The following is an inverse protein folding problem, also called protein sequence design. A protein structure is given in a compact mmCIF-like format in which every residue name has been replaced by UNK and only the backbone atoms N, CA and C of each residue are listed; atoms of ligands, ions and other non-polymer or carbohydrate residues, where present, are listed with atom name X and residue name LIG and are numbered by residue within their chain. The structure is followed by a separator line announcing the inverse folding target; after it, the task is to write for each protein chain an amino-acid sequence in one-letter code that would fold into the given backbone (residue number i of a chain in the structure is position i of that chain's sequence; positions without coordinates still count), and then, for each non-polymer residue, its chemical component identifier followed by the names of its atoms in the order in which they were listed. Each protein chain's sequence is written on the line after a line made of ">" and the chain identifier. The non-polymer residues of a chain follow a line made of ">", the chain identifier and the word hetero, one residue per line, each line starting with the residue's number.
data_IF_431384217120
#
_entry.id   IF_431384217120
#
_cell.length_a   1.000
_cell.length_b   1.000
_cell.length_c   1.000
_cell.angle_alpha   90.00
_cell.angle_beta   90.00
_cell.angle_gamma   90.00
#
_symmetry.space_group_name_H-M   'P 1'
#
loop_
_entity.id
_entity.type
_entity.pdbx_description
1 polymer ?
#
# COMPACT_ATOMS: atom_id res chain seq x y z
N UNK A 1 1.59 -1.37 -20.20
CA UNK A 1 0.62 -0.79 -20.67
C UNK A 1 -0.69 -1.78 -21.19
N UNK A 2 -1.50 -1.91 -21.08
CA UNK A 2 -2.88 -2.77 -21.69
C UNK A 2 -2.71 -3.25 -23.33
N UNK A 3 -2.55 -3.95 -23.97
CA UNK A 3 -2.41 -4.11 -25.47
C UNK A 3 -3.79 -3.71 -26.13
N UNK A 4 -5.21 -3.61 -25.40
CA UNK A 4 -6.23 -2.53 -25.75
C UNK A 4 -6.08 -1.47 -26.23
N UNK A 5 -5.53 -0.87 -25.20
CA UNK A 5 -5.74 0.95 -26.10
C UNK A 5 -5.00 1.33 -27.32
N UNK A 6 -4.19 0.26 -27.71
CA UNK A 6 -3.50 0.01 -29.35
C UNK A 6 -4.95 0.25 -30.35
N UNK A 7 -6.04 -0.20 -30.25
CA UNK A 7 -7.17 -0.34 -31.03
C UNK A 7 -7.70 0.93 -30.71
N UNK A 8 -7.59 1.99 -30.03
CA UNK A 8 -8.39 3.35 -29.63
C UNK A 8 -7.82 4.72 -29.50
N UNK A 9 -8.17 5.71 -30.60
CA UNK A 9 -7.63 6.73 -30.80
C UNK A 9 -8.64 7.76 -29.80
N UNK A 10 -8.21 8.20 -29.19
CA UNK A 10 -8.37 9.31 -27.87
C UNK A 10 -9.05 10.87 -29.12
N UNK A 11 -10.09 11.00 -29.88
CA UNK A 11 -10.57 11.94 -30.41
C UNK A 11 -11.03 13.10 -29.35
N UNK A 12 -10.13 13.99 -29.07
CA UNK A 12 -10.60 15.42 -28.26
C UNK A 12 -11.46 16.43 -29.54
N UNK A 13 -12.26 15.96 -30.00
CA UNK A 13 -12.90 17.23 -30.97
C UNK A 13 -14.81 17.05 -31.07
N UNK A 14 -14.79 15.44 -30.88
CA UNK A 14 -16.22 15.09 -30.82
C UNK A 14 -16.94 15.12 -29.05
N UNK A 15 -17.34 16.26 -28.37
CA UNK A 15 -18.43 16.34 -27.11
C UNK A 15 -19.53 14.83 -26.96
N UNK A 16 -19.69 14.35 -28.39
CA UNK A 16 -20.19 13.42 -28.37
C UNK A 16 -20.26 11.64 -28.26
N UNK A 17 -18.89 11.75 -27.98
CA UNK A 17 -18.54 10.50 -27.63
C UNK A 17 -18.16 10.45 -25.72
N UNK A 18 -18.64 11.52 -25.30
CA UNK A 18 -18.55 11.48 -23.73
C UNK A 18 -19.60 10.58 -22.99
N UNK A 19 -19.57 8.92 -23.41
CA UNK A 19 -20.23 8.26 -22.71
C UNK A 19 -19.95 7.41 -22.61
N UNK A 20 -18.86 6.96 -22.54
CA UNK A 20 -18.34 5.68 -21.67
C UNK A 20 -17.99 6.19 -20.14
N UNK A 21 -18.41 5.62 -19.45
CA UNK A 21 -18.75 6.83 -17.92
C UNK A 21 -17.79 6.40 -17.07
N UNK A 22 -16.69 5.32 -17.43
CA UNK A 22 -15.46 4.70 -16.44
C UNK A 22 -14.72 4.23 -18.15
N UNK A 23 -13.79 5.12 -18.00
CA UNK A 23 -12.49 4.57 -18.97
C UNK A 23 -11.27 3.43 -18.39
N UNK A 24 -12.58 1.97 -18.26
CA UNK A 24 -11.87 1.33 -17.19
C UNK A 24 -11.26 0.09 -18.46
N UNK A 25 -10.03 -0.50 -18.45
CA UNK A 25 -9.85 -1.97 -19.72
C UNK A 25 -11.03 -2.58 -19.99
N UNK A 26 -11.91 -3.02 -18.90
CA UNK A 26 -13.15 -3.88 -18.81
C UNK A 26 -14.04 -3.83 -19.61
N UNK A 27 -14.41 -2.21 -19.39
CA UNK A 27 -15.93 -1.93 -20.12
C UNK A 27 -15.36 -1.94 -21.71
N UNK A 28 -14.07 -1.42 -22.02
CA UNK A 28 -13.48 -1.13 -23.42
C UNK A 28 -13.25 -3.03 -24.34
N UNK A 29 -12.99 -3.92 -23.35
CA UNK A 29 -12.80 -5.28 -23.48
C UNK A 29 -14.18 -5.99 -24.12
N UNK A 30 -15.35 -5.12 -23.11
CA UNK A 30 -16.87 -5.64 -23.38
C UNK A 30 -17.13 -5.14 -25.02
N UNK A 31 -17.12 -3.95 -25.15
CA UNK A 31 -17.32 -2.91 -26.22
C UNK A 31 -16.70 -3.88 -27.59
N UNK A 32 -15.51 -3.88 -27.41
CA UNK A 32 -14.79 -4.65 -28.74
C UNK A 32 -15.25 -6.40 -28.73
N UNK A 33 -15.86 -6.88 -27.99
CA UNK A 33 -16.30 -7.91 -27.89
C UNK A 33 -17.84 -8.41 -28.33
N UNK A 34 -18.80 -7.04 -28.18
CA UNK A 34 -20.00 -7.07 -28.94
C UNK A 34 -20.27 -6.35 -29.95
N UNK A 35 -19.19 -5.16 -30.25
CA UNK A 35 -19.48 -4.32 -31.64
C UNK A 35 -18.28 -5.03 -32.81
N UNK A 36 -16.84 -5.31 -32.11
CA UNK A 36 -15.71 -5.60 -33.04
C UNK A 36 -15.70 -6.99 -32.83
N UNK A 37 -15.80 -7.92 -32.62
CA UNK A 37 -15.60 -9.21 -32.57
C UNK A 37 -14.15 -9.79 -33.44
N UNK A 38 -14.25 -9.47 -34.35
CA UNK A 38 -12.64 -10.00 -35.43
C UNK A 38 -11.56 -8.73 -34.39
N UNK A 39 -11.65 -7.85 -34.09
CA UNK A 39 -10.19 -7.01 -32.97
C UNK A 39 -10.57 -7.55 -31.51
N UNK A 40 -11.42 -8.04 -31.55
CA UNK A 40 -11.42 -8.84 -29.90
C UNK A 40 -10.80 -10.28 -29.76
N UNK A 41 -10.68 -10.89 -31.24
CA UNK A 41 -10.18 -12.06 -31.09
C UNK A 41 -8.62 -11.58 -31.53
N UNK A 42 -8.13 -10.61 -31.73
CA UNK A 42 -6.50 -9.76 -32.21
C UNK A 42 -6.42 -9.49 -30.61
N UNK A 43 -6.84 -9.04 -30.43
CA UNK A 43 -6.52 -8.55 -28.29
C UNK A 43 -6.59 -9.24 -27.28
N UNK A 44 -7.19 -10.42 -27.73
CA UNK A 44 -7.43 -11.38 -26.98
C UNK A 44 -5.65 -12.33 -27.18
N UNK A 45 -5.37 -12.55 -28.55
CA UNK A 45 -4.35 -13.28 -29.01
C UNK A 45 -2.61 -12.01 -28.87
N UNK A 46 -2.95 -10.95 -28.64
CA UNK A 46 -1.48 -9.48 -28.64
C UNK A 46 -1.36 -9.82 -26.93
N UNK A 47 -2.62 -10.34 -26.13
CA UNK A 47 -2.58 -10.65 -24.68
C UNK A 47 -2.27 -11.66 -24.15
N UNK A 48 -2.06 -13.15 -25.38
CA UNK A 48 -1.68 -13.99 -25.04
C UNK A 48 -0.34 -14.01 -25.24
N UNK A 49 -0.30 -13.59 -26.54
CA UNK A 49 1.46 -13.20 -27.30
C UNK A 49 2.35 -12.53 -26.16
N UNK A 50 2.26 -11.50 -25.15
CA UNK A 50 2.78 -10.83 -23.90
C UNK A 50 2.93 -11.66 -22.72
N UNK A 51 2.77 -13.41 -22.86
CA UNK A 51 2.37 -14.13 -21.43
C UNK A 51 3.24 -15.65 -21.91
N UNK A 52 4.80 -14.72 -21.49
CA UNK A 52 5.60 -16.05 -21.27
C UNK A 52 4.66 -17.21 -20.50
N UNK A 53 5.43 -18.40 -20.38
CA UNK A 53 4.00 -19.49 -20.66
C UNK A 53 3.75 -19.96 -19.28
N UNK A 54 2.10 -19.32 -18.47
CA UNK A 54 1.49 -20.40 -17.20
C UNK A 54 0.28 -21.39 -18.51
N UNK A 55 1.34 -22.73 -18.30
CA UNK A 55 0.53 -23.85 -19.12
C UNK A 55 -0.78 -23.93 -17.47
N UNK A 56 -1.48 -23.78 -18.44
CA UNK A 56 -2.86 -24.89 -17.61
C UNK A 56 -2.89 -25.85 -17.01
N UNK A 57 -2.51 -25.35 -15.65
CA UNK A 57 -3.24 -27.14 -15.02
C UNK A 57 -4.27 -26.44 -13.94
N UNK A 58 -5.10 -27.27 -14.44
CA UNK A 58 -6.32 -26.52 -13.44
C UNK A 58 -6.62 -27.19 -11.51
N UNK A 59 -6.77 -26.43 -10.69
CA UNK A 59 -7.49 -27.09 -9.29
C UNK A 59 -6.06 -26.28 -8.04
N UNK A 60 -5.18 -26.50 -8.62
CA UNK A 60 -4.20 -26.25 -7.20
C UNK A 60 -3.54 -25.14 -7.00
N UNK A 61 -3.75 -24.04 -8.17
CA UNK A 61 -2.89 -22.72 -8.05
C UNK A 61 -3.89 -21.64 -7.15
N UNK A 62 -5.46 -22.02 -7.04
CA UNK A 62 -6.19 -20.88 -6.02
C UNK A 62 -5.90 -21.04 -4.79
N UNK A 63 -5.37 -22.45 -4.19
CA UNK A 63 -4.90 -21.82 -2.91
C UNK A 63 -3.44 -21.22 -2.39
N UNK A 64 -2.74 -21.71 -3.35
CA UNK A 64 -1.33 -19.97 -2.97
C UNK A 64 -1.84 -18.92 -2.92
N UNK A 65 -2.52 -18.63 -3.79
CA UNK A 65 -3.02 -16.61 -3.85
C UNK A 65 -3.62 -16.26 -2.81
N UNK A 66 -4.78 -17.47 -2.53
CA UNK A 66 -5.25 -17.22 -1.07
C UNK A 66 -4.24 -17.05 -0.11
N UNK A 67 -3.30 -17.80 0.15
CA UNK A 67 -2.82 -18.08 1.20
C UNK A 67 -1.63 -16.89 1.25
N UNK A 68 -1.21 -16.59 0.24
CA UNK A 68 -0.66 -15.16 -0.01
C UNK A 68 -1.14 -13.85 -0.04
N UNK A 69 -2.56 -14.00 0.16
CA UNK A 69 -3.56 -12.87 0.22
C UNK A 69 -3.55 -12.54 1.53
N UNK A 70 -3.40 -13.90 2.60
CA UNK A 70 -3.79 -14.29 3.89
C UNK A 70 -2.73 -13.87 4.70
N UNK A 71 -1.78 -13.77 3.99
CA UNK A 71 0.08 -13.54 4.30
C UNK A 71 0.12 -12.18 4.42
N UNK A 72 -0.10 -11.38 3.24
CA UNK A 72 -0.09 -10.50 2.93
C UNK A 72 -1.45 -9.47 3.99
N UNK A 73 -2.02 -10.11 4.90
CA UNK A 73 -3.47 -9.45 5.77
C UNK A 73 -2.65 -10.06 6.95
N UNK A 74 -2.28 -10.89 7.37
CA UNK A 74 -1.41 -11.05 8.63
C UNK A 74 -1.03 -10.03 9.64
N UNK A 75 -1.01 -9.42 10.75
CA UNK A 75 -0.04 -8.77 11.33
C UNK A 75 1.17 -9.20 11.33
N UNK A 76 1.88 -7.77 11.43
CA UNK A 76 3.03 -8.52 12.15
C UNK A 76 3.56 -9.50 13.67
N UNK A 77 4.48 -10.12 13.99
CA UNK A 77 4.90 -10.33 14.96
C UNK A 77 5.27 -9.73 15.11
N UNK A 78 5.23 -9.53 17.20
CA UNK A 78 5.64 -8.78 17.97
C UNK A 78 7.03 -8.60 17.79
N UNK A 79 7.83 -9.13 17.58
CA UNK A 79 9.27 -9.42 17.39
C UNK A 79 10.03 -8.97 15.60
N UNK A 80 8.66 -8.88 14.58
CA UNK A 80 9.39 -8.46 14.06
C UNK A 80 10.15 -6.92 13.57
N UNK A 81 11.18 -7.25 13.04
CA UNK A 81 12.14 -6.27 12.97
C UNK A 81 11.51 -4.96 12.58
N UNK A 82 10.77 -5.01 11.24
CA UNK A 82 9.89 -4.06 10.81
C UNK A 82 8.78 -3.08 11.84
N UNK A 83 8.08 -4.03 12.73
CA UNK A 83 7.22 -3.65 13.26
C UNK A 83 7.73 -3.14 14.74
N UNK A 84 9.38 -3.38 14.91
CA UNK A 84 10.18 -2.70 16.17
C UNK A 84 10.56 -1.16 15.64
N UNK A 85 11.57 -1.55 14.28
CA UNK A 85 11.14 -0.37 13.73
C UNK A 85 10.38 1.15 13.70
N UNK A 86 9.13 0.47 13.16
CA UNK A 86 7.73 1.58 13.28
C UNK A 86 7.43 2.39 14.38
N UNK A 87 7.64 1.24 15.52
CA UNK A 87 7.57 1.41 16.71
C UNK A 87 8.77 2.31 17.58
N UNK A 88 9.93 2.46 17.12
CA UNK A 88 10.99 3.12 17.32
C UNK A 88 10.83 4.37 16.84
N UNK A 89 10.49 4.97 15.71
CA UNK A 89 9.84 5.81 14.96
C UNK A 89 9.02 6.86 15.19
N UNK A 90 7.68 5.81 15.97
CA UNK A 90 6.74 6.61 16.67
C UNK A 90 7.48 7.11 18.08
N UNK A 91 8.31 6.61 18.52
CA UNK A 91 9.07 7.03 20.09
C UNK A 91 9.75 8.32 19.90
N UNK A 92 10.28 8.34 18.35
CA UNK A 92 11.30 9.47 18.44
C UNK A 92 10.56 10.57 17.44
N UNK A 93 9.21 10.38 16.58
CA UNK A 93 8.14 11.86 16.91
C UNK A 93 7.54 12.09 18.40
N UNK A 94 7.24 11.41 19.84
CA UNK A 94 7.13 11.78 20.82
C UNK A 94 7.94 11.88 21.24
N UNK A 95 9.39 12.14 21.17
CA UNK A 95 10.20 12.59 21.76
C UNK A 95 10.66 13.91 20.91
N UNK A 96 10.70 13.95 19.91
CA UNK A 96 11.27 14.61 19.01
C UNK A 96 10.18 16.27 19.05
N UNK A 97 9.29 16.09 18.97
CA UNK A 97 7.92 16.54 19.05
C UNK A 97 7.16 17.26 20.30
N UNK A 98 7.95 16.59 21.38
CA UNK A 98 7.46 16.76 23.02
C UNK A 98 5.77 16.49 22.96
N UNK A 99 5.44 15.36 21.87
CA UNK A 99 4.73 15.04 21.87
C UNK A 99 3.81 13.77 23.35
N UNK A 100 2.44 14.35 23.91
CA UNK A 100 2.49 13.40 25.03
C UNK A 100 1.86 12.24 24.43
N UNK A 101 2.25 10.67 25.24
CA UNK A 101 2.38 9.96 25.01
C UNK A 101 0.96 8.94 24.91
N UNK A 102 -0.64 10.21 24.57
CA UNK A 102 -1.74 9.76 24.41
C UNK A 102 -1.66 9.96 23.35
N UNK A 103 -0.82 10.30 22.25
CA UNK A 103 -1.10 10.18 20.49
C UNK A 103 -1.54 8.98 19.94
N UNK A 104 -0.86 8.00 20.29
CA UNK A 104 -0.45 6.76 20.13
C UNK A 104 -2.14 6.14 20.56
N UNK A 105 -3.19 6.66 21.24
CA UNK A 105 -4.22 6.23 21.55
C UNK A 105 -5.42 7.14 20.27
N UNK A 106 -4.90 8.45 19.81
CA UNK A 106 -5.30 9.77 18.94
C UNK A 106 -6.38 9.09 17.65
N UNK A 107 -6.97 8.95 17.28
CA UNK A 107 -8.17 8.60 16.06
C UNK A 107 -7.29 8.64 15.23
N UNK A 108 -6.83 9.87 14.77
CA UNK A 108 -6.25 10.24 13.48
C UNK A 108 -4.93 9.72 13.18
N UNK A 109 -4.50 9.83 14.26
CA UNK A 109 -2.81 8.83 14.04
C UNK A 109 -3.37 7.91 13.83
N UNK A 110 -3.98 6.64 14.69
CA UNK A 110 -4.49 5.62 14.14
C UNK A 110 -4.86 4.86 13.18
N UNK A 111 -5.83 6.10 12.36
CA UNK A 111 -5.92 5.67 10.88
C UNK A 111 -4.62 5.87 10.02
N UNK A 112 -3.95 6.81 10.04
CA UNK A 112 -2.80 7.62 9.75
C UNK A 112 -1.86 6.27 9.78
N UNK A 113 -1.79 5.41 11.32
CA UNK A 113 -0.48 4.66 10.89
C UNK A 113 -1.22 3.23 10.07
N UNK A 114 -2.47 2.79 10.25
CA UNK A 114 -3.08 1.55 9.72
C UNK A 114 -3.08 1.91 8.07
N UNK A 115 -3.08 3.37 7.62
CA UNK A 115 -3.38 3.35 6.14
C UNK A 115 -1.72 3.21 5.89
N UNK A 116 -0.71 3.46 6.57
CA UNK A 116 0.42 3.62 5.92
C UNK A 116 1.16 2.40 5.90
N UNK A 117 0.61 1.23 7.20
CA UNK A 117 1.33 -0.03 7.11
C UNK A 117 0.05 -0.90 8.33
N UNK A 118 -1.06 -1.09 7.21
CA UNK A 118 -2.06 -2.13 7.47
C UNK A 118 -1.85 -3.18 8.41
N UNK A 119 -0.28 -3.85 8.44
CA UNK A 119 0.13 -5.40 9.24
C UNK A 119 0.37 -5.03 10.61
N UNK A 120 0.93 -3.45 11.23
CA UNK A 120 1.49 -3.15 12.27
C UNK A 120 0.34 -2.71 13.33
N UNK A 121 0.96 -3.35 14.30
CA UNK A 121 -0.51 -3.00 15.19
C UNK A 121 0.18 -2.39 15.97
N UNK A 122 0.08 -0.73 16.49
CA UNK A 122 0.43 0.14 17.05
C UNK A 122 -0.19 0.25 18.73
N UNK A 123 1.31 -0.39 19.83
CA UNK A 123 1.22 -0.32 21.05
C UNK A 123 0.17 0.32 21.76
N UNK A 124 -0.46 0.22 23.09
CA UNK A 124 -0.66 0.91 23.87
C UNK A 124 -0.03 2.05 24.46
N UNK A 125 -0.28 2.91 25.01
CA UNK A 125 0.35 4.03 25.69
C UNK A 125 1.00 3.41 26.89
N UNK A 126 0.44 2.40 28.04
CA UNK A 126 1.20 1.77 28.88
C UNK A 126 2.84 1.18 28.55
N UNK A 127 2.79 0.35 27.06
CA UNK A 127 3.84 -0.38 26.24
C UNK A 127 4.63 1.00 26.60
N UNK A 128 4.41 2.10 25.75
CA UNK A 128 5.41 3.52 25.27
C UNK A 128 5.99 3.83 26.53
N UNK A 129 4.87 4.12 27.69
CA UNK A 129 5.21 4.20 29.20
C UNK A 129 6.29 3.34 29.68
N UNK A 130 6.43 1.82 29.35
CA UNK A 130 7.07 1.20 29.98
C UNK A 130 8.35 1.51 29.15
N UNK A 131 8.02 0.64 28.02
CA UNK A 131 9.50 0.89 27.42
C UNK A 131 10.03 2.41 27.69
N UNK A 132 9.71 3.81 27.25
CA UNK A 132 10.43 5.10 28.04
C UNK A 132 11.23 5.03 28.97
N UNK A 133 10.94 4.13 30.27
CA UNK A 133 12.05 3.80 31.45
C UNK A 133 13.34 3.31 31.07
N UNK A 134 13.31 2.52 30.13
CA UNK A 134 14.31 1.94 29.38
C UNK A 134 15.62 2.79 28.59
N UNK A 135 14.63 3.61 27.64
CA UNK A 135 14.88 4.30 26.73
C UNK A 135 15.50 5.87 26.79
N UNK A 136 14.93 6.23 27.92
CA UNK A 136 15.46 7.88 28.35
C UNK A 136 16.67 7.69 28.50
N UNK A 137 17.90 6.91 28.54
CA UNK A 137 19.31 7.06 28.09
C UNK A 137 19.89 7.41 26.43
N UNK A 138 19.05 7.35 25.92
CA UNK A 138 19.15 7.46 24.35
C UNK A 138 18.82 8.81 23.76
N UNK A 139 17.49 9.30 24.05
CA UNK A 139 16.81 10.52 23.31
C UNK A 139 16.91 11.72 24.35
N UNK A 140 18.11 11.41 25.82
CA UNK A 140 18.30 12.75 26.42
C UNK A 140 18.89 12.77 25.89
N UNK A 141 20.45 12.03 25.31
CA UNK A 141 21.63 12.46 24.55
C UNK A 141 21.24 12.86 22.90
N UNK A 142 20.48 12.99 22.73
CA UNK A 142 20.08 13.96 21.45
C UNK A 142 19.40 15.04 21.42
N UNK A 143 18.71 15.14 22.69
CA UNK A 143 17.66 16.45 22.88
C UNK A 143 19.43 17.23 23.19
N UNK A 144 20.21 16.95 24.21
CA UNK A 144 21.81 17.79 24.50
C UNK A 144 22.36 18.11 23.14
N UNK A 145 22.58 16.72 22.22
CA UNK A 145 23.72 17.27 21.16
C UNK A 145 22.78 18.36 20.09
N UNK A 146 21.30 18.15 20.41
CA UNK A 146 20.27 19.37 18.50
C UNK A 146 20.48 20.76 19.77
N UNK A 147 19.93 20.72 20.80
CA UNK A 147 20.36 22.62 21.75
C UNK A 147 21.50 22.86 21.80
N UNK A 148 22.41 21.95 21.81
CA UNK A 148 23.91 22.60 22.04
C UNK A 148 24.49 22.82 21.06
N UNK A 149 24.37 22.26 19.37
CA UNK A 149 24.41 22.89 18.59
C UNK A 149 23.36 24.04 17.48
N UNK A 150 22.98 24.63 18.29
CA UNK A 150 22.29 25.66 17.46
C UNK A 150 21.91 26.94 18.51
N UNK A 151 23.06 26.91 19.40
CA UNK A 151 23.45 27.94 19.87
C UNK A 151 24.98 28.51 19.89
N UNK A 152 25.92 28.16 18.48
CA UNK A 152 26.93 28.46 17.96
C UNK A 152 26.97 29.14 16.94
#
# INVERSE_FOLDING_TARGET
>A
MSAVWTFFTVSNKDTRIAALKSFNATNLMSHLKNRHPEVHIQCQEANVASKQPKTKTAAAAVGSTIQQALDQTKKFAKDSAKAQSITNKVMEIIALDDQPLSIVEDRGFRQLIEHIEPRYSLPSRRYFSDVSKNVVRTCFNIFDLAYFTDLS
#
